data_IF_892003302658
#
_entry.id   IF_892003302658
#
_cell.length_a   1.000
_cell.length_b   1.000
_cell.length_c   1.000
_cell.angle_alpha   90.00
_cell.angle_beta   90.00
_cell.angle_gamma   90.00
#
_symmetry.space_group_name_H-M   'P 1'
#
loop_
_entity.id
_entity.type
_entity.pdbx_description
1 polymer ?
#
# COMPACT_ATOMS: atom_id res chain seq x y z
N UNK A 1 6.62 -9.25 -21.15
CA UNK A 1 6.61 -8.25 -19.51
C UNK A 1 7.75 -7.66 -19.63
N UNK A 2 8.26 -6.24 -18.92
CA UNK A 2 9.00 -5.61 -18.86
C UNK A 2 10.70 -6.22 -19.06
N UNK A 3 11.91 -6.22 -20.04
CA UNK A 3 13.39 -6.59 -19.14
C UNK A 3 13.44 -5.46 -18.96
N UNK A 4 14.08 -5.59 -17.59
CA UNK A 4 14.50 -4.34 -16.55
C UNK A 4 15.86 -3.84 -17.05
N UNK A 5 16.83 -4.76 -17.37
CA UNK A 5 17.92 -4.12 -18.52
C UNK A 5 18.00 -3.49 -19.97
N UNK A 6 17.47 -4.09 -20.25
CA UNK A 6 16.75 -3.28 -21.46
C UNK A 6 15.94 -2.36 -21.66
N UNK A 7 15.33 -1.68 -20.42
CA UNK A 7 14.72 -0.49 -19.99
C UNK A 7 16.13 0.07 -19.76
N UNK A 8 16.74 -0.30 -18.73
CA UNK A 8 18.10 0.53 -18.38
C UNK A 8 18.68 1.36 -19.68
N UNK A 9 19.03 -0.06 -20.72
CA UNK A 9 20.13 0.63 -21.80
C UNK A 9 19.23 1.60 -22.38
N UNK A 10 17.95 1.52 -22.34
CA UNK A 10 16.73 2.87 -23.28
C UNK A 10 16.72 3.83 -22.43
N UNK A 11 17.15 3.96 -20.95
CA UNK A 11 17.13 5.48 -20.23
C UNK A 11 17.64 6.20 -20.91
N UNK A 12 16.69 7.80 -21.49
CA UNK A 12 17.20 8.96 -21.90
C UNK A 12 17.15 9.72 -20.80
N UNK A 13 18.08 10.64 -20.22
CA UNK A 13 18.07 11.97 -19.70
C UNK A 13 17.14 13.03 -19.74
N UNK A 14 16.18 13.77 -19.54
CA UNK A 14 15.39 14.58 -19.72
C UNK A 14 15.12 15.72 -18.34
N UNK A 15 15.07 17.04 -18.96
CA UNK A 15 15.70 18.08 -18.23
C UNK A 15 13.55 18.06 -17.70
N UNK A 16 12.69 17.36 -18.07
CA UNK A 16 11.26 17.24 -17.65
C UNK A 16 11.55 16.10 -16.14
N UNK A 17 9.45 16.76 -15.99
CA UNK A 17 9.55 15.71 -14.70
C UNK A 17 8.24 15.01 -15.54
N UNK A 18 8.76 14.04 -14.99
CA UNK A 18 6.88 12.66 -15.19
C UNK A 18 6.05 12.52 -14.57
N UNK A 19 4.90 12.57 -14.01
CA UNK A 19 4.09 12.38 -13.37
C UNK A 19 2.91 11.65 -13.98
N UNK A 20 3.16 10.25 -13.30
CA UNK A 20 1.70 9.08 -13.15
C UNK A 20 0.57 9.44 -12.45
N UNK A 21 -0.82 9.77 -12.65
CA UNK A 21 -1.53 9.88 -12.13
C UNK A 21 -2.39 8.43 -11.94
N UNK A 22 -2.69 7.66 -11.03
CA UNK A 22 -3.53 6.75 -10.81
C UNK A 22 -4.67 7.01 -10.18
N UNK A 23 -5.79 6.81 -11.09
CA UNK A 23 -7.62 6.69 -10.57
C UNK A 23 -7.72 5.46 -9.99
N UNK A 24 -8.13 5.37 -8.88
CA UNK A 24 -8.05 3.93 -8.88
C UNK A 24 -9.54 3.52 -8.67
N UNK A 25 -10.09 2.61 -9.22
CA UNK A 25 -11.27 1.73 -9.72
C UNK A 25 -11.82 2.85 -11.01
N UNK A 26 -10.98 3.21 -11.94
CA UNK A 26 -11.62 3.88 -12.94
C UNK A 26 -12.44 3.47 -13.88
N UNK A 27 -11.79 2.12 -14.20
CA UNK A 27 -12.88 1.36 -15.00
C UNK A 27 -14.21 0.76 -14.58
N UNK A 28 -15.19 1.47 -15.49
CA UNK A 28 -16.35 1.07 -15.33
C UNK A 28 -17.06 0.32 -16.40
N UNK A 29 -18.49 -0.54 -15.98
CA UNK A 29 -19.60 -0.87 -16.85
C UNK A 29 -20.68 -0.14 -17.43
N UNK A 30 -21.39 0.35 -18.33
CA UNK A 30 -22.70 1.07 -18.86
C UNK A 30 -23.68 0.08 -17.63
N UNK A 31 -24.51 1.23 -17.05
CA UNK A 31 -25.73 0.97 -16.23
C UNK A 31 -26.36 0.16 -16.93
N UNK A 32 -26.39 -0.46 -18.21
CA UNK A 32 -27.42 -0.71 -19.57
C UNK A 32 -26.49 -1.00 -20.96
N UNK A 33 -27.32 -2.12 -21.86
CA UNK A 33 -26.70 -1.98 -22.83
C UNK A 33 -26.78 -0.50 -23.91
N UNK A 34 -25.56 -0.22 -24.30
CA UNK A 34 -25.62 0.93 -25.22
C UNK A 34 -25.35 2.24 -24.43
N UNK A 35 -25.38 2.04 -23.22
CA UNK A 35 -25.32 2.87 -22.17
C UNK A 35 -23.83 4.12 -22.09
N UNK A 36 -23.73 4.64 -21.50
CA UNK A 36 -21.89 5.32 -21.17
C UNK A 36 -21.83 4.97 -19.81
N UNK A 37 -20.32 5.05 -19.84
CA UNK A 37 -19.80 4.26 -18.40
C UNK A 37 -19.50 5.52 -17.38
N UNK A 38 -19.63 5.04 -16.08
CA UNK A 38 -19.39 6.01 -15.39
C UNK A 38 -18.48 7.11 -15.86
N UNK A 39 -17.62 6.78 -15.84
CA UNK A 39 -16.22 7.96 -17.02
C UNK A 39 -16.72 8.86 -17.63
N UNK A 40 -17.50 8.14 -18.95
CA UNK A 40 -18.59 9.31 -20.02
C UNK A 40 -19.45 9.81 -19.49
N UNK A 41 -20.28 8.98 -18.52
CA UNK A 41 -21.14 9.79 -17.92
C UNK A 41 -20.13 11.15 -17.30
N UNK A 42 -19.66 11.10 -16.34
CA UNK A 42 -19.16 12.21 -15.83
C UNK A 42 -18.50 13.13 -16.55
N UNK A 43 -18.59 14.40 -16.47
CA UNK A 43 -18.25 15.88 -16.58
C UNK A 43 -17.10 16.00 -16.18
N UNK A 44 -15.58 15.74 -17.22
CA UNK A 44 -14.67 15.33 -16.77
C UNK A 44 -13.69 16.38 -17.49
N UNK A 45 -13.64 17.84 -18.02
CA UNK A 45 -13.37 18.61 -19.03
C UNK A 45 -11.63 18.93 -19.33
N UNK A 46 -11.22 18.44 -18.01
CA UNK A 46 -9.52 18.56 -17.73
C UNK A 46 -9.43 17.30 -18.26
N UNK A 47 -9.52 15.81 -18.36
CA UNK A 47 -9.26 14.65 -18.46
C UNK A 47 -9.49 14.65 -20.17
N UNK A 48 -10.64 15.41 -20.76
CA UNK A 48 -10.95 15.74 -21.55
C UNK A 48 -9.87 16.34 -23.02
N UNK A 49 -9.54 17.62 -22.42
CA UNK A 49 -8.38 18.05 -22.86
C UNK A 49 -7.64 17.30 -23.00
N UNK A 50 -7.04 16.63 -21.72
CA UNK A 50 -5.81 15.68 -21.35
C UNK A 50 -5.45 14.69 -23.06
N UNK A 51 -6.66 13.96 -22.91
CA UNK A 51 -7.04 13.11 -24.18
C UNK A 51 -6.65 13.77 -25.48
N UNK A 52 -7.52 14.68 -25.54
CA UNK A 52 -7.31 15.28 -26.78
C UNK A 52 -5.88 16.15 -27.35
N UNK A 53 -5.17 16.30 -26.52
CA UNK A 53 -3.67 17.40 -26.50
C UNK A 53 -2.42 16.03 -26.36
N UNK A 54 -2.63 14.64 -25.76
CA UNK A 54 -1.97 14.13 -26.26
C UNK A 54 -2.19 12.52 -26.37
N UNK A 55 -1.45 11.38 -26.45
CA UNK A 55 -2.01 10.21 -26.70
C UNK A 55 -2.93 9.08 -25.93
N UNK A 56 -4.01 8.59 -26.35
CA UNK A 56 -4.62 7.74 -25.40
C UNK A 56 -4.32 6.31 -25.93
N UNK A 57 -5.06 5.23 -24.85
CA UNK A 57 -4.71 3.80 -25.18
C UNK A 57 -5.63 2.87 -23.95
N UNK A 58 -4.70 1.93 -24.15
CA UNK A 58 -5.95 1.13 -22.80
C UNK A 58 -4.59 0.43 -22.62
N UNK A 59 -4.55 0.33 -21.15
CA UNK A 59 -3.25 -0.62 -19.83
C UNK A 59 -4.05 -1.60 -19.69
N UNK A 60 -3.30 -3.21 -19.61
CA UNK A 60 -3.56 -4.00 -19.36
C UNK A 60 -3.05 -4.76 -18.02
N UNK A 61 -2.89 -4.46 -17.10
CA UNK A 61 -2.46 -4.42 -15.79
C UNK A 61 -1.22 -5.97 -15.80
N UNK A 62 -2.02 -7.08 -15.74
CA UNK A 62 -1.90 -8.31 -15.99
C UNK A 62 -1.69 -9.53 -17.10
N UNK A 63 -3.01 -9.71 -17.32
CA UNK A 63 -3.29 -9.99 -18.08
C UNK A 63 -5.05 -10.23 -18.79
N UNK A 64 -5.53 -10.55 -19.79
CA UNK A 64 -7.13 -10.60 -20.15
C UNK A 64 -7.37 -11.82 -18.78
N UNK A 65 -8.54 -11.18 -18.65
CA UNK A 65 -9.55 -12.34 -17.75
C UNK A 65 -9.02 -12.27 -16.53
N UNK A 66 -7.44 -11.75 -15.90
CA UNK A 66 -7.67 -11.52 -15.22
C UNK A 66 -7.39 -9.98 -13.82
N UNK A 67 -8.21 -9.94 -12.99
CA UNK A 67 -8.47 -8.33 -12.60
C UNK A 67 -7.34 -8.84 -11.89
N UNK A 68 -6.51 -7.31 -11.54
CA UNK A 68 -5.59 -7.12 -10.64
C UNK A 68 -6.22 -6.55 -9.30
N UNK A 69 -5.38 -7.04 -8.06
CA UNK A 69 -5.71 -6.27 -7.18
C UNK A 69 -4.74 -5.52 -6.55
N UNK A 70 -5.22 -4.29 -5.92
CA UNK A 70 -3.85 -3.07 -5.64
C UNK A 70 -2.48 -3.13 -5.98
N UNK A 71 -1.96 -4.18 -4.43
CA UNK A 71 -0.84 -4.40 -4.83
C UNK A 71 0.13 -4.93 -6.40
N UNK A 72 -0.32 -5.88 -6.85
CA UNK A 72 0.40 -6.23 -8.07
C UNK A 72 -0.23 -5.35 -9.36
N UNK A 73 -1.67 -4.01 -9.30
CA UNK A 73 -1.50 -3.32 -10.50
C UNK A 73 -0.51 -2.45 -10.17
N UNK A 74 -0.44 -2.28 -8.82
CA UNK A 74 1.20 -0.78 -8.87
C UNK A 74 2.22 -1.33 -9.11
N UNK A 75 2.51 -2.65 -9.04
CA UNK A 75 4.01 -3.37 -9.51
C UNK A 75 3.97 -3.47 -10.74
N UNK A 76 3.12 -3.74 -11.80
CA UNK A 76 2.78 -3.64 -13.23
C UNK A 76 3.13 -2.34 -13.58
N UNK A 77 2.50 -1.04 -12.99
CA UNK A 77 2.65 0.49 -13.34
C UNK A 77 4.14 1.06 -13.14
N UNK A 78 5.01 0.31 -12.19
CA UNK A 78 6.09 0.88 -12.42
C UNK A 78 7.01 -0.25 -13.38
N UNK A 79 6.58 -1.02 -13.96
CA UNK A 79 7.28 -2.05 -14.58
C UNK A 79 7.60 -3.15 -14.26
N UNK A 80 7.16 -3.38 -12.97
CA UNK A 80 7.53 -4.96 -12.40
C UNK A 80 6.31 -6.02 -13.04
N UNK A 81 7.15 -7.29 -13.20
CA UNK A 81 6.24 -8.54 -13.35
C UNK A 81 5.67 -8.80 -12.56
N UNK A 82 4.11 -8.50 -12.30
CA UNK A 82 3.44 -8.93 -11.05
C UNK A 82 3.34 -10.51 -10.97
N UNK A 83 3.49 -11.38 -11.54
CA UNK A 83 3.61 -12.44 -11.93
C UNK A 83 4.57 -13.37 -11.86
N UNK A 84 5.70 -12.97 -11.77
CA UNK A 84 7.18 -13.34 -11.42
C UNK A 84 7.02 -12.50 -9.80
N UNK A 85 7.13 -11.46 -9.77
CA UNK A 85 7.65 -10.46 -8.32
C UNK A 85 5.93 -10.54 -7.64
N UNK A 86 6.35 -11.59 -7.20
CA UNK A 86 4.67 -11.66 -5.92
C UNK A 86 4.92 -11.18 -4.72
N UNK A 87 4.80 -9.86 -4.68
CA UNK A 87 4.77 -9.07 -2.91
C UNK A 87 3.57 -9.25 -2.30
N UNK A 88 3.54 -10.16 -0.97
CA UNK A 88 2.68 -10.27 0.03
C UNK A 88 1.60 -9.52 0.58
N UNK A 89 0.48 -9.34 0.51
CA UNK A 89 0.09 -8.17 1.33
C UNK A 89 0.49 -7.54 2.32
N UNK A 90 0.90 -8.55 3.55
CA UNK A 90 1.36 -8.47 4.79
C UNK A 90 3.00 -7.69 4.25
N UNK A 91 3.61 -7.63 3.36
CA UNK A 91 4.75 -7.28 3.40
C UNK A 91 4.34 -5.76 2.62
N UNK A 92 3.28 -5.55 1.61
CA UNK A 92 2.82 -4.09 1.27
C UNK A 92 2.46 -3.04 2.40
N UNK A 93 1.76 -3.88 3.43
CA UNK A 93 1.45 -3.11 4.18
C UNK A 93 1.82 -3.16 5.46
N UNK A 94 3.30 -3.66 5.59
CA UNK A 94 4.73 -3.54 6.69
C UNK A 94 5.49 -2.26 5.89
N UNK A 95 5.56 -2.31 5.11
CA UNK A 95 6.65 -0.98 4.28
C UNK A 95 5.87 -0.22 4.15
N UNK A 96 4.27 -0.06 4.30
CA UNK A 96 3.67 1.49 3.90
C UNK A 96 3.09 2.14 5.69
N UNK A 97 3.73 1.40 6.48
CA UNK A 97 3.79 2.06 7.79
C UNK A 97 4.99 2.58 8.11
N UNK A 98 6.15 1.85 7.27
CA UNK A 98 7.25 2.25 7.45
C UNK A 98 8.18 0.72 8.12
N UNK A 99 7.80 0.02 8.86
CA UNK A 99 8.55 -1.14 8.95
C UNK A 99 9.48 -1.66 7.68
N UNK A 100 10.83 -1.82 7.85
CA UNK A 100 11.69 -2.69 7.12
C UNK A 100 11.50 -3.83 7.27
N UNK A 101 11.84 -4.44 6.22
CA UNK A 101 11.56 -5.99 6.20
C UNK A 101 13.02 -6.68 5.25
N UNK A 102 13.51 -7.46 5.81
CA UNK A 102 14.24 -8.39 4.80
C UNK A 102 13.88 -9.61 4.74
N UNK A 103 14.76 -10.49 4.09
CA UNK A 103 14.23 -11.59 3.07
C UNK A 103 13.86 -13.04 4.20
N UNK A 104 14.57 -12.79 5.65
CA UNK A 104 13.96 -13.79 6.84
C UNK A 104 12.56 -13.23 7.34
N UNK A 105 12.30 -12.34 7.47
CA UNK A 105 10.71 -12.13 7.81
C UNK A 105 9.75 -12.83 7.67
N UNK A 106 9.00 -12.75 8.31
CA UNK A 106 7.18 -13.35 7.59
C UNK A 106 6.41 -12.07 8.30
N UNK A 107 6.03 -11.04 7.19
CA UNK A 107 4.53 -10.47 7.70
C UNK A 107 3.32 -10.55 7.42
N UNK A 108 2.57 -10.32 8.19
CA UNK A 108 1.38 -10.67 8.05
C UNK A 108 0.33 -9.52 8.91
N UNK A 109 -0.77 -9.77 7.83
CA UNK A 109 -1.74 -8.83 8.07
C UNK A 109 -2.88 -9.68 8.81
N UNK A 110 -3.39 -8.90 9.88
CA UNK A 110 -3.99 -9.36 10.78
C UNK A 110 -5.49 -8.65 11.35
N UNK A 111 -6.51 -8.82 11.53
CA UNK A 111 -7.90 -8.38 11.68
C UNK A 111 -8.32 -8.45 13.56
N UNK A 112 -8.80 -7.62 14.55
CA UNK A 112 -9.29 -8.23 15.67
C UNK A 112 -10.86 -8.80 15.00
N UNK A 113 -11.07 -9.87 15.67
CA UNK A 113 -12.47 -10.52 15.52
C UNK A 113 -13.16 -11.31 16.94
N UNK A 114 -14.45 -10.88 16.84
CA UNK A 114 -15.16 -10.91 18.55
C UNK A 114 -15.37 -12.87 18.07
N UNK A 115 -15.65 -13.67 19.35
CA UNK A 115 -15.30 -15.07 19.52
C UNK A 115 -16.87 -15.05 20.16
N UNK A 116 -17.55 -16.36 20.49
CA UNK A 116 -18.27 -16.86 21.53
C UNK A 116 -17.33 -17.58 22.40
N UNK A 117 -18.50 -17.88 23.52
CA UNK A 117 -17.46 -18.92 24.77
C UNK A 117 -16.91 -20.09 24.32
N UNK A 118 -17.14 -20.54 22.86
CA UNK A 118 -16.97 -22.00 22.57
C UNK A 118 -15.30 -21.27 21.68
N UNK A 119 -14.89 -20.12 21.88
CA UNK A 119 -13.81 -19.35 20.77
C UNK A 119 -14.24 -19.55 18.96
N UNK A 120 -15.86 -19.33 18.88
CA UNK A 120 -15.72 -19.43 17.57
C UNK A 120 -16.45 -18.27 17.18
N UNK A 121 -15.75 -17.88 16.08
CA UNK A 121 -15.59 -16.53 15.34
C UNK A 121 -16.98 -16.04 14.81
N UNK A 122 -17.29 -15.12 16.06
CA UNK A 122 -18.83 -14.93 15.87
C UNK A 122 -19.32 -12.98 14.97
N UNK A 123 -17.80 -12.04 15.31
CA UNK A 123 -17.46 -11.57 14.19
C UNK A 123 -16.32 -11.47 13.90
N UNK A 124 -16.33 -11.24 12.64
CA UNK A 124 -14.89 -11.14 11.64
C UNK A 124 -14.15 -9.66 11.66
N UNK A 125 -14.73 -8.72 12.10
CA UNK A 125 -14.53 -7.50 12.40
C UNK A 125 -14.56 -6.56 13.90
N UNK A 126 -14.80 -7.50 14.73
CA UNK A 126 -15.45 -7.25 16.05
C UNK A 126 -16.16 -5.85 16.15
N UNK A 127 -17.16 -5.84 15.16
CA UNK A 127 -18.01 -4.70 15.56
C UNK A 127 -17.17 -3.09 15.18
N UNK A 128 -16.41 -3.19 14.14
CA UNK A 128 -15.79 -2.58 13.87
C UNK A 128 -15.06 -1.10 15.30
N UNK A 129 -14.55 -1.79 16.07
CA UNK A 129 -13.37 -1.14 17.09
C UNK A 129 -12.88 0.27 16.68
N UNK A 130 -13.21 1.07 17.61
CA UNK A 130 -12.31 2.39 17.52
C UNK A 130 -10.99 2.25 17.43
N UNK A 131 -10.29 3.22 17.14
CA UNK A 131 -8.92 3.18 16.57
C UNK A 131 -8.16 2.87 18.13
N UNK A 132 -8.37 3.97 19.26
CA UNK A 132 -8.30 3.88 20.33
C UNK A 132 -7.97 2.59 20.82
N UNK A 133 -9.54 1.76 21.09
CA UNK A 133 -9.43 0.21 21.65
C UNK A 133 -7.99 -0.57 20.79
N UNK A 134 -8.74 -0.61 19.19
CA UNK A 134 -7.14 -1.09 18.68
C UNK A 134 -5.74 -0.79 19.31
N UNK A 135 -5.30 0.48 19.49
CA UNK A 135 -4.10 0.53 19.80
C UNK A 135 -3.67 -0.45 21.18
N UNK A 136 -4.87 -0.34 22.54
CA UNK A 136 -5.07 -0.34 23.38
C UNK A 136 -4.43 -1.93 23.16
N UNK A 137 -5.37 -2.74 22.69
CA UNK A 137 -4.90 -4.18 22.01
C UNK A 137 -3.83 -4.57 21.76
N UNK A 138 -3.57 -4.08 20.65
CA UNK A 138 -2.26 -4.08 20.01
C UNK A 138 -0.72 -3.96 21.01
N UNK A 139 -1.09 -3.22 22.10
CA UNK A 139 -0.37 -3.16 23.44
C UNK A 139 -0.15 -4.13 23.96
N UNK A 140 -1.06 -4.68 24.59
CA UNK A 140 -1.06 -5.90 25.12
C UNK A 140 -0.19 -6.72 24.28
N UNK A 141 -0.83 -7.08 23.03
CA UNK A 141 -0.03 -8.64 22.21
C UNK A 141 1.59 -7.98 21.87
N UNK A 142 1.72 -6.92 21.76
CA UNK A 142 3.07 -6.38 21.95
C UNK A 142 4.02 -6.88 23.12
N UNK A 143 3.18 -7.57 24.30
CA UNK A 143 3.89 -8.45 25.29
C UNK A 143 4.41 -9.39 25.43
N UNK A 144 3.99 -10.41 24.15
CA UNK A 144 4.23 -11.70 23.83
C UNK A 144 5.58 -11.99 23.25
N UNK A 145 5.94 -12.99 23.90
CA UNK A 145 7.44 -13.75 23.45
C UNK A 145 7.81 -14.41 22.77
N UNK A 146 8.07 -14.97 22.26
CA UNK A 146 8.25 -16.20 21.21
C UNK A 146 10.09 -16.51 21.21
N UNK A 147 9.45 -18.14 21.98
CA UNK A 147 11.48 -18.32 21.75
C UNK A 147 12.18 -18.48 19.88
N UNK A 148 13.33 -17.50 19.82
CA UNK A 148 13.97 -17.83 18.61
C UNK A 148 13.72 -16.99 17.37
N UNK A 149 12.43 -15.96 17.93
CA UNK A 149 11.98 -14.81 16.90
C UNK A 149 11.22 -13.81 17.20
N UNK A 150 11.22 -12.76 16.63
CA UNK A 150 11.41 -11.58 17.06
C UNK A 150 10.07 -10.99 16.60
N UNK A 151 8.82 -10.77 17.52
CA UNK A 151 7.84 -10.31 17.87
C UNK A 151 7.32 -8.61 17.56
N UNK A 152 6.84 -7.91 16.31
CA UNK A 152 6.10 -6.80 16.40
C UNK A 152 4.70 -6.89 16.03
N UNK A 153 4.07 -6.16 16.48
CA UNK A 153 3.06 -5.87 16.09
C UNK A 153 2.48 -4.34 16.23
N UNK A 154 2.21 -4.14 14.98
CA UNK A 154 1.81 -2.59 14.86
C UNK A 154 0.62 -2.31 14.54
N UNK A 155 -0.46 -1.39 14.87
CA UNK A 155 -1.84 -0.93 14.72
C UNK A 155 -1.94 -0.21 13.47
N UNK A 156 -2.36 -0.19 12.74
CA UNK A 156 -2.47 0.40 11.17
C UNK A 156 -3.68 1.17 11.47
N UNK A 157 -4.08 2.51 11.09
CA UNK A 157 -5.14 3.28 10.59
C UNK A 157 -6.13 2.70 9.97
N UNK A 158 -7.26 2.18 10.08
CA UNK A 158 -8.24 1.69 9.42
C UNK A 158 -7.92 -0.27 9.20
N UNK A 159 -7.63 -0.88 10.34
CA UNK A 159 -7.40 -1.97 10.42
C UNK A 159 -6.60 -2.72 9.16
N UNK A 160 -5.26 -2.58 9.46
CA UNK A 160 -4.09 -3.64 9.31
C UNK A 160 -3.05 -3.36 9.91
N UNK A 161 -2.04 -4.86 9.53
CA UNK A 161 -1.10 -4.82 10.79
C UNK A 161 0.05 -5.71 10.02
N UNK A 162 1.25 -5.26 10.55
CA UNK A 162 2.49 -5.58 10.33
C UNK A 162 3.54 -5.52 11.13
N UNK A 163 4.81 -6.56 11.19
CA UNK A 163 5.78 -6.81 12.49
C UNK A 163 6.56 -7.48 11.66
N UNK A 164 7.94 -6.19 12.08
CA UNK A 164 8.97 -6.66 12.09
C UNK A 164 10.13 -6.11 13.36
N UNK A 165 10.69 -7.05 13.91
CA UNK A 165 11.61 -6.48 15.23
C UNK A 165 12.84 -5.92 15.32
N UNK A 166 13.34 -5.30 16.26
CA UNK A 166 14.72 -5.14 17.29
C UNK A 166 15.04 -3.68 16.50
N UNK A 167 14.84 -2.92 17.71
CA UNK A 167 15.60 -1.45 18.32
C UNK A 167 16.55 -0.86 17.51
N UNK A 168 17.11 0.49 17.38
CA UNK A 168 16.73 1.26 19.09
C UNK A 168 16.58 2.83 18.34
N UNK A 169 15.50 3.23 19.50
CA UNK A 169 15.80 4.74 19.70
C UNK A 169 16.67 5.62 19.99
N UNK A 170 17.38 6.77 19.36
CA UNK A 170 17.51 7.75 20.35
C UNK A 170 17.16 8.98 19.94
N UNK A 171 15.93 9.07 20.67
CA UNK A 171 15.72 10.53 21.38
C UNK A 171 15.68 11.97 21.45
N UNK A 172 14.66 12.70 20.62
CA UNK A 172 14.83 13.63 21.88
C UNK A 172 15.65 15.22 21.30
N UNK A 173 14.97 16.10 21.11
CA UNK A 173 15.47 17.45 21.46
C UNK A 173 16.21 18.10 22.46
N UNK A 174 17.47 18.56 22.62
CA UNK A 174 17.52 19.65 23.29
C UNK A 174 17.98 20.80 22.30
N UNK A 175 17.05 21.80 22.71
CA UNK A 175 17.70 23.01 23.64
C UNK A 175 18.04 23.97 21.48
N UNK A 176 17.35 25.21 21.50
CA UNK A 176 17.59 26.37 21.62
C UNK A 176 18.86 26.82 22.52
N UNK A 177 19.65 27.20 22.10
CA UNK A 177 20.42 28.00 22.62
C UNK A 177 22.03 28.06 21.30
N UNK A 178 21.81 29.21 20.11
CA UNK A 178 23.35 29.72 19.55
C UNK A 178 22.71 30.66 18.34
N UNK A 179 22.54 31.87 18.65
CA UNK A 179 22.84 32.73 17.64
C UNK A 179 23.29 33.41 18.40
N UNK A 180 24.80 34.22 17.83
CA UNK A 180 25.21 35.06 18.29
C UNK A 180 26.62 35.22 19.29
N UNK A 181 27.21 35.31 19.20
CA UNK A 181 28.69 35.85 18.73
C UNK A 181 29.81 35.61 18.76
N UNK A 182 30.74 36.45 17.64
CA UNK A 182 32.04 36.98 17.89
C UNK A 182 33.11 35.20 17.54
N UNK A 183 34.06 35.47 16.59
CA UNK A 183 35.09 37.08 16.13
C UNK A 183 34.86 36.48 14.56
#
# INVERSE_FOLDING_TARGET
MADLNLIRELVTTADTKIVLLVLDGLGGLPCGPGGPTELEFARTPNLDKLARAGAIGLSMPIANGIAPGSGPGHLALFGYDPVKFLVGRGVLESVGIGLQLTPDDVAARGNFCSVDDNMLITDRRAGRIPTEKCVELVTMLKTITLPGVEVIVEAVQDMRRAGHDAQNDHTARRRSDRRGRAR
#
